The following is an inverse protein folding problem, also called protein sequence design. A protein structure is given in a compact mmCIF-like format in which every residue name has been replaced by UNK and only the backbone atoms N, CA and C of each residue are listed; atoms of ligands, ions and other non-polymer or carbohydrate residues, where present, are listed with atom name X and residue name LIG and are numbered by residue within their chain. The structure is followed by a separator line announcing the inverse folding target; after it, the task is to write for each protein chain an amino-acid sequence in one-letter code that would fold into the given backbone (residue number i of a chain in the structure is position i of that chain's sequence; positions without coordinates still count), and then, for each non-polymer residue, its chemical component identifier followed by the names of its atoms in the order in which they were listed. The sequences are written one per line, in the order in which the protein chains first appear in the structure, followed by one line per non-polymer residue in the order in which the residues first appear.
data_IF_230377670372
#
_entry.id   IF_230377670372
#
_cell.length_a   1.000
_cell.length_b   1.000
_cell.length_c   1.000
_cell.angle_alpha   90.00
_cell.angle_beta   90.00
_cell.angle_gamma   90.00
#
_symmetry.space_group_name_H-M   'P 1'
#
loop_
_entity.id
_entity.type
_entity.pdbx_description
1 polymer ?
#
# COMPACT_ATOMS: atom_id res chain seq x y z
N UNK A 1 -29.92 5.52 -25.06
CA UNK A 1 -28.37 5.39 -25.16
C UNK A 1 -27.84 6.37 -23.59
N UNK A 2 -27.93 5.07 -22.43
CA UNK A 2 -27.59 6.01 -21.22
C UNK A 2 -27.21 4.50 -20.40
N UNK A 3 -26.56 3.37 -20.28
CA UNK A 3 -25.97 2.72 -19.18
C UNK A 3 -24.14 2.42 -19.48
N UNK A 4 -23.59 2.95 -18.53
CA UNK A 4 -22.37 2.49 -18.62
C UNK A 4 -21.29 3.52 -17.69
N UNK A 5 -22.03 4.72 -16.97
CA UNK A 5 -21.19 5.46 -16.44
C UNK A 5 -21.33 4.97 -14.81
N UNK A 6 -21.89 4.08 -14.05
CA UNK A 6 -22.09 4.08 -13.23
C UNK A 6 -21.37 2.58 -12.55
N UNK A 7 -20.74 1.28 -12.89
CA UNK A 7 -19.87 0.59 -13.48
C UNK A 7 -18.42 0.96 -13.16
N UNK A 8 -17.99 1.76 -13.92
CA UNK A 8 -16.52 2.04 -13.74
C UNK A 8 -16.55 3.06 -12.79
N UNK A 9 -17.45 3.83 -11.83
CA UNK A 9 -16.88 4.66 -11.07
C UNK A 9 -16.61 3.93 -9.76
N UNK A 10 -16.80 2.34 -9.68
CA UNK A 10 -16.60 2.07 -8.17
C UNK A 10 -15.35 1.22 -8.06
N UNK A 11 -14.93 1.10 -8.86
CA UNK A 11 -13.20 0.38 -9.22
C UNK A 11 -11.78 1.45 -8.79
N UNK A 12 -12.62 2.60 -9.76
CA UNK A 12 -11.24 3.84 -9.26
C UNK A 12 -11.40 4.37 -8.16
N UNK A 13 -10.10 4.23 -7.48
CA UNK A 13 -10.09 5.28 -6.61
C UNK A 13 -9.34 6.56 -6.43
N UNK A 14 -10.82 7.76 -5.79
CA UNK A 14 -9.73 9.08 -5.96
C UNK A 14 -9.21 9.15 -4.53
N UNK A 15 -7.98 9.33 -4.75
CA UNK A 15 -7.61 9.33 -3.03
C UNK A 15 -7.35 10.70 -2.79
N UNK A 16 -7.95 10.85 -1.27
CA UNK A 16 -7.98 12.41 -0.59
C UNK A 16 -6.59 12.26 -0.03
N UNK A 17 -5.53 13.49 0.10
CA UNK A 17 -4.80 13.53 0.92
C UNK A 17 -5.17 12.52 2.57
N UNK A 18 -5.00 11.88 2.76
CA UNK A 18 -4.99 10.57 4.29
C UNK A 18 -3.75 11.45 4.75
N UNK A 19 -3.86 11.14 5.90
CA UNK A 19 -2.98 11.57 7.30
C UNK A 19 -1.82 10.80 7.02
N UNK A 20 -1.44 10.49 5.64
CA UNK A 20 -0.07 9.95 5.93
C UNK A 20 0.90 10.41 6.81
N UNK A 21 2.25 9.99 7.73
CA UNK A 21 2.97 10.27 8.43
C UNK A 21 4.03 10.37 7.51
N UNK A 22 5.12 11.36 7.06
CA UNK A 22 5.58 11.19 6.84
C UNK A 22 6.78 11.44 7.88
N UNK A 23 7.65 10.31 7.56
CA UNK A 23 8.98 10.52 8.59
C UNK A 23 10.72 10.80 8.12
N UNK A 24 11.56 10.89 8.12
CA UNK A 24 13.15 11.02 7.38
C UNK A 24 12.90 9.73 6.71
N UNK A 25 12.79 8.70 7.46
CA UNK A 25 13.24 7.28 6.88
C UNK A 25 12.19 7.00 5.73
N UNK A 26 10.72 7.57 6.02
CA UNK A 26 9.89 7.36 4.87
C UNK A 26 10.37 8.10 3.59
N UNK A 27 10.40 8.97 4.05
CA UNK A 27 10.10 10.39 2.94
C UNK A 27 11.31 9.94 2.13
N UNK A 28 12.82 9.46 2.36
CA UNK A 28 13.90 8.85 1.64
C UNK A 28 13.30 7.73 0.92
N UNK A 29 12.59 6.89 1.47
CA UNK A 29 12.11 5.63 0.55
C UNK A 29 11.10 5.94 -0.80
N UNK A 30 9.87 7.10 0.00
CA UNK A 30 9.20 7.79 -0.95
C UNK A 30 9.37 8.40 -2.05
N UNK A 31 10.49 9.34 -2.08
CA UNK A 31 11.36 10.10 -3.09
C UNK A 31 11.91 9.16 -4.26
N UNK A 32 12.79 8.00 -3.59
CA UNK A 32 13.40 7.04 -4.39
C UNK A 32 12.31 6.28 -4.77
N UNK A 33 11.41 6.09 -4.40
CA UNK A 33 10.56 5.05 -4.96
C UNK A 33 9.82 6.32 -6.07
N UNK A 34 9.70 7.27 -6.18
CA UNK A 34 8.85 8.01 -7.06
C UNK A 34 9.72 8.51 -8.14
N UNK A 35 10.88 8.54 -7.86
CA UNK A 35 11.58 8.78 -9.02
C UNK A 35 11.55 7.16 -10.09
N UNK A 36 11.58 6.02 -9.47
CA UNK A 36 11.51 5.29 -10.59
C UNK A 36 10.38 5.20 -11.30
N UNK A 37 8.67 5.65 -10.18
CA UNK A 37 7.46 5.69 -10.42
C UNK A 37 8.00 6.80 -12.54
N UNK A 38 8.44 7.94 -11.83
CA UNK A 38 8.57 9.55 -12.87
C UNK A 38 8.95 8.62 -13.69
N UNK A 39 10.21 7.84 -13.60
CA UNK A 39 11.14 7.26 -15.29
C UNK A 39 10.28 6.13 -15.73
N UNK A 40 9.03 5.80 -15.37
CA UNK A 40 8.15 4.62 -15.94
C UNK A 40 8.45 3.06 -15.59
N UNK A 41 9.27 2.97 -15.10
CA UNK A 41 9.63 1.37 -14.06
C UNK A 41 8.35 1.34 -13.19
N UNK A 42 7.99 0.25 -13.03
CA UNK A 42 7.23 -0.73 -11.60
C UNK A 42 7.83 -1.03 -10.65
N UNK A 43 7.20 -0.46 -9.20
CA UNK A 43 8.25 -0.62 -8.13
C UNK A 43 7.62 -1.81 -7.54
N UNK A 44 8.68 -2.29 -6.63
CA UNK A 44 7.83 -3.69 -5.42
C UNK A 44 8.32 -3.24 -4.54
N UNK A 45 7.41 -3.14 -3.28
CA UNK A 45 7.33 -2.83 -1.70
C UNK A 45 7.38 -3.87 -1.16
N UNK A 46 8.89 -4.32 -0.67
CA UNK A 46 8.52 -5.72 -0.06
C UNK A 46 9.24 -5.69 1.56
N UNK A 47 8.41 -6.21 2.44
CA UNK A 47 8.76 -6.30 3.79
C UNK A 47 7.72 -7.18 4.61
N UNK A 48 8.33 -7.38 5.98
CA UNK A 48 6.82 -7.73 6.88
C UNK A 48 5.76 -7.13 6.98
N UNK A 49 4.81 -8.22 7.70
CA UNK A 49 3.77 -7.47 7.70
C UNK A 49 3.37 -6.55 8.74
N UNK A 50 2.69 -5.36 8.30
CA UNK A 50 2.23 -4.59 8.99
C UNK A 50 2.92 -3.19 9.16
N UNK A 51 4.09 -3.08 7.98
CA UNK A 51 5.56 -1.68 8.03
C UNK A 51 4.73 -0.92 7.34
N UNK A 52 3.32 -0.73 6.80
CA UNK A 52 2.52 0.10 6.42
C UNK A 52 2.91 0.27 4.21
N UNK A 53 3.39 -0.55 4.10
CA UNK A 53 3.90 -0.96 2.91
C UNK A 53 2.71 -0.37 1.89
N UNK A 54 1.33 -0.82 2.08
CA UNK A 54 0.04 -0.82 1.24
C UNK A 54 -0.26 0.72 1.57
N UNK A 55 -0.16 1.35 2.66
CA UNK A 55 -0.32 2.24 3.22
C UNK A 55 0.91 3.72 2.37
N UNK A 56 2.11 3.36 1.90
CA UNK A 56 2.93 4.10 1.44
C UNK A 56 2.46 3.97 -0.08
N UNK A 57 2.21 2.93 -0.84
CA UNK A 57 1.95 2.13 -2.05
C UNK A 57 0.71 2.97 -2.38
N UNK A 58 -0.02 3.59 -1.64
CA UNK A 58 -1.40 4.44 -1.89
C UNK A 58 -0.85 5.43 -1.88
N UNK A 59 -0.54 6.02 -0.67
CA UNK A 59 0.53 7.54 -0.83
C UNK A 59 1.19 8.08 -2.41
N UNK A 60 2.00 6.66 -2.72
CA UNK A 60 2.62 7.09 -4.29
C UNK A 60 1.89 7.38 -4.76
N UNK A 61 1.16 6.39 -5.16
CA UNK A 61 0.09 6.75 -6.16
C UNK A 61 -0.94 8.09 -5.94
N UNK A 62 -1.38 8.20 -5.14
CA UNK A 62 -1.59 9.46 -4.61
C UNK A 62 -1.33 10.95 -5.28
N UNK A 63 0.49 10.34 -5.42
CA UNK A 63 1.70 11.48 -5.79
C UNK A 63 1.55 11.85 -6.93
N UNK A 64 1.07 10.49 -7.48
CA UNK A 64 1.04 10.56 -9.17
C UNK A 64 0.05 11.29 -9.52
N UNK A 65 -0.98 11.83 -8.80
CA UNK A 65 -1.98 12.40 -9.19
C UNK A 65 -3.15 12.19 -10.47
N UNK A 66 -3.07 10.86 -10.18
CA UNK A 66 -3.80 9.92 -11.16
C UNK A 66 -4.52 8.92 -10.69
N UNK A 67 -5.80 8.36 -11.40
CA UNK A 67 -6.74 7.50 -10.85
C UNK A 67 -5.73 6.33 -10.66
N UNK A 68 -6.93 5.91 -9.38
CA UNK A 68 -5.83 4.40 -8.97
C UNK A 68 -6.71 2.80 -9.31
N UNK A 69 -6.16 2.31 -9.45
CA UNK A 69 -6.74 0.93 -9.42
C UNK A 69 -5.86 -0.11 -8.50
N UNK A 70 -6.98 -0.99 -7.26
CA UNK A 70 -6.30 -1.48 -6.41
C UNK A 70 -6.74 -2.63 -6.48
N UNK A 71 -6.23 -3.78 -6.56
CA UNK A 71 -6.33 -5.30 -6.58
C UNK A 71 -5.49 -5.83 -5.59
N UNK A 72 -5.82 -6.67 -4.65
CA UNK A 72 -5.50 -7.58 -3.42
C UNK A 72 -5.30 -9.09 -3.91
N UNK A 73 -4.36 -9.85 -3.85
CA UNK A 73 -3.74 -11.21 -3.86
C UNK A 73 -5.04 -12.04 -3.96
N UNK A 74 -5.22 -13.06 -3.81
CA UNK A 74 -6.15 -13.97 -3.89
C UNK A 74 -5.83 -15.51 -4.39
N UNK A 75 -5.69 -16.58 -3.85
CA UNK A 75 -5.50 -17.90 -4.75
C UNK A 75 -6.42 -18.30 -5.52
N UNK A 76 -7.71 -17.68 -5.53
CA UNK A 76 -9.25 -17.87 -5.86
C UNK A 76 -8.78 -17.30 -7.19
N UNK A 77 -7.89 -15.81 -7.74
CA UNK A 77 -7.71 -15.38 -8.60
C UNK A 77 -7.63 -16.09 -10.18
N UNK A 78 -8.33 -15.69 -10.76
CA UNK A 78 -8.46 -16.43 -12.62
C UNK A 78 -7.55 -15.24 -13.54
N UNK A 79 -7.17 -15.28 -14.41
CA UNK A 79 -6.61 -14.41 -15.34
C UNK A 79 -7.97 -13.71 -15.66
N UNK A 80 -8.39 -14.22 -15.94
CA UNK A 80 -9.89 -13.20 -16.27
C UNK A 80 -10.10 -12.40 -15.54
N UNK A 81 -10.08 -12.44 -13.97
CA UNK A 81 -10.32 -11.48 -12.81
C UNK A 81 -9.65 -10.29 -12.91
N UNK A 82 -8.42 -10.24 -13.59
CA UNK A 82 -7.36 -9.26 -14.01
C UNK A 82 -7.52 -8.41 -14.93
N UNK A 83 -8.13 -9.49 -16.22
CA UNK A 83 -8.26 -8.47 -17.49
C UNK A 83 -9.31 -8.48 -18.22
N UNK A 84 -10.33 -9.43 -17.45
CA UNK A 84 -11.96 -8.74 -17.79
C UNK A 84 -12.34 -10.61 -18.45
N UNK A 85 -13.93 -10.69 -18.30
CA UNK A 85 -14.80 -12.00 -18.40
C UNK A 85 -15.38 -11.36 -19.64
N UNK A 86 -15.96 -12.53 -20.57
CA UNK A 86 -17.55 -12.47 -21.19
C UNK A 86 -18.03 -12.77 -20.58
N UNK A 87 -18.83 -11.48 -19.52
CA UNK A 87 -19.99 -11.62 -18.87
C UNK A 87 -21.38 -10.88 -19.33
N UNK A 88 -20.92 -9.62 -20.03
CA UNK A 88 -22.48 -8.97 -20.21
C UNK A 88 -23.36 -9.69 -21.11
N UNK A 89 -24.84 -9.54 -20.96
CA UNK A 89 -25.63 -10.16 -21.66
C UNK A 89 -26.32 -8.86 -22.30
N UNK A 90 -26.39 -8.41 -23.66
CA UNK A 90 -27.43 -7.66 -24.47
C UNK A 90 -28.31 -8.29 -25.29
N UNK A 91 -29.36 -8.77 -23.98
CA UNK A 91 -31.00 -9.30 -24.68
C UNK A 91 -31.53 -8.44 -25.57
N UNK A 92 -31.74 -8.44 -27.09
CA UNK A 92 -32.24 -7.52 -27.80
C UNK A 92 -34.13 -8.50 -28.50
N UNK A 93 -34.82 -8.48 -27.57
CA UNK A 93 -36.41 -8.95 -28.03
C UNK A 93 -37.36 -7.94 -29.05
N UNK A 94 -37.03 -8.42 -30.28
CA UNK A 94 -37.84 -7.50 -31.23
C UNK A 94 -39.16 -8.79 -31.49
N UNK A 95 -40.31 -8.22 -30.71
CA UNK A 95 -41.61 -8.50 -31.45
C UNK A 95 -41.91 -7.47 -32.62
N UNK A 96 -42.55 -8.34 -33.23
CA UNK A 96 -42.92 -8.05 -34.37
C UNK A 96 -44.31 -8.30 -34.65
N UNK A 97 -45.47 -7.85 -34.56
CA UNK A 97 -46.95 -7.80 -33.94
C UNK A 97 -47.65 -7.80 -36.12
N UNK A 98 -46.74 -7.86 -36.82
CA UNK A 98 -47.54 -7.99 -38.34
C UNK A 98 -48.76 -8.09 -39.11
N UNK A 99 -48.66 -9.47 -38.27
CA UNK A 99 -50.25 -10.65 -38.29
C UNK A 99 -50.63 -10.84 -36.56
N UNK A 100 -52.19 -10.70 -37.09
CA UNK A 100 -52.36 -10.72 -35.11
C UNK A 100 -52.36 -12.34 -34.80
N UNK A 101 -52.12 -13.40 -35.87
CA UNK A 101 -52.09 -14.83 -35.11
C UNK A 101 -50.62 -15.41 -35.20
N UNK A 102 -49.53 -14.46 -35.89
CA UNK A 102 -47.86 -14.93 -35.08
C UNK A 102 -47.17 -14.43 -34.52
N UNK A 103 -46.68 -14.91 -33.27
CA UNK A 103 -45.65 -13.94 -32.77
C UNK A 103 -44.20 -14.62 -32.89
N UNK A 104 -43.70 -13.54 -33.76
CA UNK A 104 -42.19 -14.33 -34.08
C UNK A 104 -41.69 -13.06 -33.14
N UNK A 105 -40.75 -13.93 -32.08
CA UNK A 105 -39.85 -13.52 -31.11
C UNK A 105 -38.37 -13.78 -31.77
N UNK A 106 -37.76 -12.87 -32.02
CA UNK A 106 -36.36 -12.53 -31.91
C UNK A 106 -35.22 -12.23 -30.71
N UNK A 107 -34.80 -13.69 -30.52
CA UNK A 107 -34.14 -13.20 -29.22
C UNK A 107 -32.01 -13.91 -29.30
N UNK A 108 -32.06 -12.06 -29.33
CA UNK A 108 -30.56 -11.95 -29.83
C UNK A 108 -29.90 -12.26 -28.35
N UNK A 109 -28.97 -13.27 -27.85
CA UNK A 109 -27.69 -13.29 -27.16
C UNK A 109 -26.41 -12.64 -27.11
N UNK A 110 -26.38 -11.87 -26.93
CA UNK A 110 -24.48 -11.14 -27.47
C UNK A 110 -23.80 -10.96 -26.13
N UNK A 111 -22.76 -11.84 -26.31
CA UNK A 111 -22.15 -11.73 -24.86
C UNK A 111 -20.76 -10.59 -25.46
N UNK A 112 -20.83 -9.31 -23.96
CA UNK A 112 -20.22 -8.19 -24.21
C UNK A 112 -18.82 -8.26 -23.20
N UNK A 113 -17.84 -8.41 -23.56
CA UNK A 113 -16.98 -7.92 -23.15
C UNK A 113 -16.90 -6.83 -21.98
N UNK A 114 -16.15 -7.38 -20.84
CA UNK A 114 -16.71 -6.34 -19.68
C UNK A 114 -14.67 -6.38 -19.28
N UNK A 115 -14.27 -5.27 -19.62
CA UNK A 115 -12.70 -4.90 -18.94
C UNK A 115 -12.95 -4.76 -17.23
N UNK A 116 -11.82 -5.82 -17.11
CA UNK A 116 -11.36 -5.91 -15.48
C UNK A 116 -10.32 -4.96 -15.18
N UNK A 117 -10.07 -4.78 -13.85
CA UNK A 117 -9.15 -3.83 -13.38
C UNK A 117 -7.72 -3.70 -14.08
N UNK A 118 -7.15 -4.69 -14.55
CA UNK A 118 -5.42 -4.66 -15.07
C UNK A 118 -6.05 -3.31 -16.27
N UNK A 119 -7.05 -4.14 -17.38
CA UNK A 119 -7.46 -3.63 -18.65
C UNK A 119 -7.51 -2.51 -18.97
N UNK A 120 -8.83 -1.97 -17.83
CA UNK A 120 -8.49 0.09 -17.58
C UNK A 120 -7.53 0.19 -17.08
N UNK A 121 -6.91 -0.31 -16.48
CA UNK A 121 -5.78 0.75 -15.83
C UNK A 121 -5.00 0.66 -16.97
N UNK A 122 -4.92 -0.46 -17.93
CA UNK A 122 -3.59 -0.31 -18.88
C UNK A 122 -4.00 0.84 -20.20
N UNK A 123 -5.05 0.78 -20.51
CA UNK A 123 -5.74 1.68 -21.29
C UNK A 123 -5.63 3.10 -21.17
N UNK A 124 -6.39 3.49 -19.45
CA UNK A 124 -6.55 4.89 -19.55
C UNK A 124 -5.41 5.75 -18.83
N UNK A 125 -4.59 4.61 -18.49
CA UNK A 125 -2.94 4.70 -17.96
C UNK A 125 -2.95 5.19 -16.38
N UNK A 126 -3.77 4.43 -15.73
CA UNK A 126 -3.78 4.57 -14.32
C UNK A 126 -2.70 4.01 -13.66
N UNK A 127 -2.68 4.48 -12.13
CA UNK A 127 -2.02 3.39 -11.12
C UNK A 127 -2.48 2.63 -10.44
N UNK A 128 -2.21 1.72 -11.11
CA UNK A 128 -2.44 0.21 -10.44
C UNK A 128 -1.42 -0.03 -9.41
N UNK A 129 -2.38 -0.35 -8.03
CA UNK A 129 -1.52 -0.54 -6.93
C UNK A 129 -2.43 -2.47 -6.69
N UNK A 130 -1.28 -3.23 -6.70
CA UNK A 130 -1.55 -5.03 -6.47
C UNK A 130 -1.23 -4.96 -4.88
N UNK A 131 -1.64 -4.78 -4.05
CA UNK A 131 -1.31 -5.54 -2.49
C UNK A 131 -1.32 -7.27 -2.12
N UNK A 132 -0.18 -7.92 -1.73
CA UNK A 132 -0.15 -9.00 -1.55
C UNK A 132 -0.12 -9.76 -3.07
N UNK A 133 0.67 -9.12 -3.85
CA UNK A 133 0.64 -10.31 -5.44
C UNK A 133 1.12 -11.69 -5.34
N UNK A 134 1.78 -11.96 -4.28
CA UNK A 134 1.92 -13.20 -3.84
C UNK A 134 1.57 -14.14 -3.61
N UNK A 135 0.20 -13.75 -2.60
CA UNK A 135 -0.82 -14.85 -2.78
C UNK A 135 -1.91 -15.33 -3.88
N UNK A 136 -1.72 -14.36 -5.00
CA UNK A 136 -2.37 -15.31 -6.13
C UNK A 136 -1.25 -16.34 -7.42
N UNK A 137 -1.93 -16.56 -7.74
CA UNK A 137 -0.95 -17.93 -8.78
C UNK A 137 -0.41 -17.43 -9.66
N UNK A 138 0.67 -18.08 -9.80
CA UNK A 138 2.02 -17.59 -11.06
C UNK A 138 1.16 -17.12 -12.32
N UNK A 139 0.39 -18.10 -12.94
CA UNK A 139 -0.49 -18.42 -14.01
C UNK A 139 -1.17 -16.71 -14.11
N UNK A 140 -1.66 -16.04 -13.07
CA UNK A 140 -2.33 -14.90 -13.27
C UNK A 140 -1.74 -13.73 -13.08
N UNK A 141 -0.55 -14.09 -12.85
CA UNK A 141 0.91 -12.72 -12.32
C UNK A 141 1.49 -12.60 -13.90
N UNK A 142 1.43 -13.95 -14.93
CA UNK A 142 2.13 -14.11 -16.35
C UNK A 142 1.70 -13.01 -17.41
N UNK A 143 -0.41 -12.38 -17.17
CA UNK A 143 -0.26 -11.29 -18.01
C UNK A 143 0.45 -9.99 -17.58
N UNK A 144 0.69 -9.67 -15.84
CA UNK A 144 1.61 -8.55 -16.06
C UNK A 144 2.60 -8.76 -16.71
N UNK A 145 3.30 -9.38 -17.18
CA UNK A 145 4.73 -9.45 -17.54
C UNK A 145 4.95 -9.03 -18.92
N UNK A 146 3.76 -9.50 -19.77
CA UNK A 146 4.18 -8.52 -20.73
C UNK A 146 3.44 -7.14 -21.04
N UNK A 147 2.39 -6.63 -20.16
CA UNK A 147 1.88 -5.63 -19.91
C UNK A 147 3.26 -4.25 -19.12
N UNK A 148 3.86 -5.34 -18.74
CA UNK A 148 5.18 -3.99 -18.09
C UNK A 148 6.29 -3.81 -18.82
N UNK A 149 7.01 -5.29 -19.65
CA UNK A 149 7.51 -5.01 -20.53
C UNK A 149 7.21 -4.86 -21.71
N UNK A 150 6.67 -5.37 -22.32
CA UNK A 150 6.14 -4.97 -23.92
C UNK A 150 4.96 -3.94 -23.99
N UNK A 151 4.40 -3.20 -23.30
CA UNK A 151 3.76 -2.15 -22.95
C UNK A 151 2.18 -3.16 -23.49
N UNK A 152 2.47 -4.44 -23.77
CA UNK A 152 1.24 -4.97 -24.33
C UNK A 152 0.74 -5.45 -23.68
N UNK A 153 -0.66 -6.04 -23.56
CA UNK A 153 -2.05 -6.68 -22.59
C UNK A 153 -2.61 -7.43 -23.60
N UNK A 154 -2.25 -8.63 -23.67
CA UNK A 154 -2.62 -9.84 -24.72
C UNK A 154 -3.92 -10.41 -23.69
N UNK A 155 -5.35 -9.53 -24.80
CA UNK A 155 -6.49 -10.68 -24.27
C UNK A 155 -7.13 -11.91 -24.62
N UNK A 156 -7.76 -12.52 -24.44
CA UNK A 156 -8.53 -13.56 -25.06
C UNK A 156 -9.11 -13.60 -25.96
N UNK A 157 -9.17 -14.17 -27.36
CA UNK A 157 -9.85 -13.75 -28.38
C UNK A 157 -10.90 -13.87 -28.03
N UNK A 158 -11.97 -12.70 -29.18
CA UNK A 158 -12.97 -12.52 -28.33
C UNK A 158 -13.77 -11.60 -29.96
N UNK A 159 -14.61 -12.02 -30.37
CA UNK A 159 -15.75 -11.84 -32.03
C UNK A 159 -15.63 -10.46 -32.00
N UNK A 160 -14.87 -9.30 -30.99
CA UNK A 160 -15.88 -8.09 -31.21
C UNK A 160 -14.15 -7.28 -30.44
N UNK A 161 -13.36 -7.71 -30.18
CA UNK A 161 -11.85 -7.15 -29.54
C UNK A 161 -10.62 -7.49 -30.44
N UNK A 162 -9.39 -6.60 -30.29
CA UNK A 162 -8.49 -6.80 -30.59
C UNK A 162 -7.64 -7.71 -29.90
N UNK A 163 -6.76 -8.90 -29.96
CA UNK A 163 -6.49 -9.52 -29.20
C UNK A 163 -5.13 -9.06 -28.35
N UNK A 164 -4.67 -7.89 -28.60
CA UNK A 164 -4.01 -7.13 -28.30
C UNK A 164 -4.24 -5.64 -27.91
N UNK A 165 -3.98 -4.81 -26.46
CA UNK A 165 -4.28 -3.41 -26.20
C UNK A 165 -3.15 -3.36 -25.85
N UNK A 166 -2.34 -2.12 -26.60
CA UNK A 166 -1.36 -1.40 -26.59
C UNK A 166 -1.48 -0.34 -24.57
N UNK A 167 -0.61 -0.98 -23.72
CA UNK A 167 -0.52 -0.18 -22.44
C UNK A 167 -0.16 1.19 -22.75
N UNK A 168 -0.93 2.28 -22.15
CA UNK A 168 -0.50 3.95 -22.31
C UNK A 168 0.49 3.95 -21.41
N UNK A 169 1.22 4.54 -21.90
CA UNK A 169 2.61 5.21 -21.86
C UNK A 169 2.52 6.03 -20.43
N UNK A 170 1.09 6.37 -20.14
CA UNK A 170 0.94 6.62 -18.57
C UNK A 170 0.61 5.68 -17.46
N UNK A 171 0.59 4.58 -17.84
CA UNK A 171 0.11 3.33 -16.65
C UNK A 171 1.82 3.10 -15.73
N UNK A 172 0.92 3.16 -14.86
CA UNK A 172 2.03 2.25 -13.48
C UNK A 172 1.64 1.46 -12.54
N UNK A 173 2.54 0.76 -12.29
CA UNK A 173 2.32 0.06 -11.51
C UNK A 173 2.79 -0.08 -10.02
N UNK A 174 2.53 -0.40 -8.89
CA UNK A 174 2.86 -0.50 -7.08
C UNK A 174 2.53 -1.98 -6.86
N UNK A 175 3.67 -2.44 -6.60
CA UNK A 175 3.60 -4.37 -6.02
C UNK A 175 3.51 -3.94 -4.61
N UNK A 176 3.19 -5.18 -3.32
CA UNK A 176 3.75 -5.18 -2.37
C UNK A 176 3.95 -6.75 -2.02
N UNK A 177 4.55 -6.70 -1.17
CA UNK A 177 4.69 -8.77 -0.98
C UNK A 177 5.16 -8.77 0.46
N UNK A 178 4.96 -9.73 1.37
CA UNK A 178 6.37 -10.33 2.61
C UNK A 178 6.81 -11.43 2.21
N UNK A 179 8.21 -10.67 2.84
CA UNK A 179 9.15 -11.77 2.83
C UNK A 179 8.74 -13.48 3.04
N UNK A 180 7.98 -13.61 4.48
CA UNK A 180 7.32 -14.92 4.83
C UNK A 180 6.85 -15.51 4.15
N UNK A 181 6.25 -15.32 2.86
CA UNK A 181 5.02 -15.85 2.00
C UNK A 181 5.67 -16.13 1.13
N UNK A 182 6.81 -16.03 0.72
CA UNK A 182 8.01 -15.79 -0.66
C UNK A 182 8.37 -17.05 -0.52
N UNK A 183 8.79 -17.96 0.73
CA UNK A 183 9.84 -19.11 1.28
C UNK A 183 8.92 -20.44 0.68
N UNK A 184 9.59 -20.53 -0.72
CA UNK A 184 9.49 -21.72 -1.37
C UNK A 184 8.39 -21.44 -2.43
N UNK A 185 7.77 -20.59 -2.98
CA UNK A 185 6.85 -20.52 -4.41
C UNK A 185 7.27 -20.20 -5.56
N UNK A 186 7.08 -21.02 -6.62
CA UNK A 186 7.15 -21.12 -7.97
C UNK A 186 8.18 -19.98 -8.88
N UNK A 187 8.80 -20.66 -10.00
CA UNK A 187 9.58 -19.83 -10.76
C UNK A 187 9.36 -18.19 -11.65
N UNK A 188 7.73 -18.36 -11.85
CA UNK A 188 7.20 -17.30 -12.30
C UNK A 188 7.16 -16.00 -11.55
N UNK A 189 6.99 -16.15 -10.79
CA UNK A 189 7.60 -15.13 -9.72
C UNK A 189 8.74 -14.20 -9.81
N UNK A 190 9.73 -14.90 -9.64
CA UNK A 190 11.30 -14.54 -10.14
C UNK A 190 11.14 -13.57 -11.45
N UNK A 191 10.74 -14.08 -12.78
CA UNK A 191 10.49 -13.22 -13.81
C UNK A 191 9.77 -12.21 -14.12
N UNK A 192 8.77 -11.77 -12.88
CA UNK A 192 8.23 -10.99 -12.10
C UNK A 192 9.21 -9.84 -11.75
N UNK A 193 9.87 -10.51 -10.43
CA UNK A 193 10.66 -9.66 -10.00
C UNK A 193 12.16 -9.17 -10.81
N UNK A 194 12.58 -9.29 -11.41
CA UNK A 194 13.96 -9.18 -12.95
C UNK A 194 13.09 -7.97 -13.36
N UNK A 195 11.83 -7.80 -13.31
CA UNK A 195 11.50 -6.80 -14.05
C UNK A 195 10.76 -5.58 -12.89
N UNK A 196 10.74 -5.45 -11.99
CA UNK A 196 10.03 -4.40 -10.98
C UNK A 196 11.55 -4.06 -10.19
N UNK A 197 11.75 -2.73 -10.24
CA UNK A 197 12.66 -2.48 -9.08
C UNK A 197 11.65 -2.96 -7.47
N UNK A 198 13.01 -3.77 -7.13
CA UNK A 198 12.57 -3.60 -5.99
C UNK A 198 12.77 -3.15 -4.70
N UNK A 199 12.16 -2.63 -3.58
CA UNK A 199 12.49 -1.77 -2.44
C UNK A 199 12.43 -2.34 -1.12
N UNK A 200 13.32 -2.87 -0.32
CA UNK A 200 12.99 -3.06 0.75
C UNK A 200 12.39 -2.26 1.93
N UNK A 201 11.72 -2.49 2.68
CA UNK A 201 10.85 -1.75 3.92
C UNK A 201 11.13 -2.49 5.17
N UNK A 202 12.27 -2.03 5.64
CA UNK A 202 12.67 -3.11 6.81
C UNK A 202 11.29 -2.13 8.04
N UNK A 203 10.99 -3.44 9.56
CA UNK A 203 10.96 -2.97 10.48
C UNK A 203 11.00 -1.03 10.68
N UNK A 204 9.93 -0.50 10.65
CA UNK A 204 10.10 1.28 11.61
C UNK A 204 10.67 1.22 12.37
N UNK A 205 11.93 2.30 12.42
CA UNK A 205 12.28 2.36 13.64
C UNK A 205 12.04 3.17 14.72
N UNK A 206 11.93 3.08 16.01
CA UNK A 206 11.27 3.65 17.13
C UNK A 206 10.47 4.99 16.72
N UNK A 207 11.54 5.83 16.60
CA UNK A 207 11.00 7.72 16.08
C UNK A 207 9.68 7.52 14.69
N UNK A 208 10.14 6.75 13.87
CA UNK A 208 8.62 6.62 13.25
C UNK A 208 7.67 5.76 13.73
N UNK A 209 7.59 4.50 14.44
CA UNK A 209 6.79 4.04 15.29
C UNK A 209 5.80 4.89 16.30
N UNK A 210 6.80 5.86 16.51
CA UNK A 210 6.35 7.18 17.55
C UNK A 210 4.89 7.71 16.98
N UNK A 211 6.26 8.35 15.89
CA UNK A 211 5.70 9.51 14.99
C UNK A 211 4.38 9.26 14.57
N UNK A 212 4.25 7.54 14.26
CA UNK A 212 2.99 7.41 13.46
C UNK A 212 1.96 7.11 14.28
N UNK A 213 2.23 6.69 15.90
CA UNK A 213 1.36 6.53 16.77
C UNK A 213 0.19 8.17 17.16
N UNK A 214 1.48 8.63 17.09
CA UNK A 214 1.13 10.25 17.92
C UNK A 214 0.18 10.93 17.05
N UNK A 215 0.43 10.58 15.75
CA UNK A 215 -0.44 11.23 14.03
C UNK A 215 -1.34 10.65 14.18
N UNK A 216 -1.93 8.83 13.93
CA UNK A 216 -2.97 8.10 13.67
C UNK A 216 -3.98 8.05 15.45
N UNK A 217 -3.30 8.26 16.45
CA UNK A 217 -4.21 8.08 17.54
C UNK A 217 -4.46 9.23 17.94
N UNK A 218 -3.41 10.15 17.82
CA UNK A 218 -4.08 11.64 18.52
C UNK A 218 -3.38 11.35 19.72
N UNK A 219 -2.49 10.23 20.43
CA UNK A 219 -2.28 10.49 22.08
C UNK A 219 -0.75 11.08 21.98
N UNK A 220 -0.19 11.42 23.12
CA UNK A 220 0.72 11.90 23.38
C UNK A 220 2.21 11.55 23.13
N UNK A 221 2.98 11.99 22.55
CA UNK A 221 4.29 11.80 22.01
C UNK A 221 4.65 10.60 22.84
N UNK A 222 4.85 11.11 24.27
CA UNK A 222 5.41 10.33 25.94
C UNK A 222 4.80 9.22 25.74
N UNK A 223 3.68 8.80 25.99
CA UNK A 223 2.72 7.78 26.02
C UNK A 223 2.69 7.00 24.50
N UNK A 224 3.63 7.39 23.31
CA UNK A 224 3.47 6.47 21.92
C UNK A 224 4.67 6.08 22.19
N UNK A 225 6.07 7.09 22.79
CA UNK A 225 7.23 5.90 22.86
C UNK A 225 6.97 4.98 23.98
N UNK A 226 5.85 5.54 25.10
CA UNK A 226 6.45 4.28 26.25
C UNK A 226 5.36 2.93 25.65
N UNK A 227 4.61 2.91 24.52
CA UNK A 227 4.22 1.91 24.33
C UNK A 227 4.73 1.21 22.97
N UNK A 228 5.68 1.71 22.18
CA UNK A 228 6.62 1.45 21.37
C UNK A 228 8.06 0.31 22.40
N UNK A 229 8.16 1.02 23.22
CA UNK A 229 9.39 0.54 23.89
C UNK A 229 8.84 -0.58 24.79
N UNK A 230 7.65 -0.45 25.30
CA UNK A 230 7.08 -2.00 25.56
C UNK A 230 6.84 -3.17 24.48
N UNK A 231 6.39 -2.94 23.49
CA UNK A 231 5.75 -4.12 22.33
C UNK A 231 7.29 -4.39 22.20
N UNK A 232 8.30 -3.10 21.80
CA UNK A 232 9.85 -3.90 21.54
C UNK A 232 10.39 -4.35 22.39
N UNK A 233 10.20 -4.30 23.78
CA UNK A 233 10.84 -5.21 24.37
C UNK A 233 10.30 -6.44 24.92
N UNK A 234 9.23 -6.77 24.70
CA UNK A 234 8.08 -7.38 24.60
C UNK A 234 9.08 -8.80 24.05
N UNK A 235 8.54 -8.28 22.67
CA UNK A 235 9.13 -9.10 21.48
C UNK A 235 10.39 -9.89 21.25
N UNK A 236 11.20 -8.91 21.75
CA UNK A 236 13.11 -9.57 22.15
C UNK A 236 12.56 -10.67 23.33
N UNK A 237 11.97 -10.35 24.58
CA UNK A 237 11.91 -11.31 25.32
C UNK A 237 11.38 -12.42 24.77
N UNK A 238 10.40 -12.76 23.69
CA UNK A 238 9.44 -13.36 23.43
C UNK A 238 9.77 -14.28 22.46
N UNK A 239 11.03 -13.46 21.84
CA UNK A 239 11.45 -14.18 20.44
C UNK A 239 10.09 -14.42 19.09
N UNK A 240 9.25 -13.20 19.44
CA UNK A 240 8.11 -13.00 18.69
C UNK A 240 8.51 -12.13 17.73
N UNK A 241 9.70 -12.06 16.50
CA UNK A 241 10.32 -11.37 15.74
C UNK A 241 9.00 -11.26 14.74
N UNK A 242 8.29 -12.40 14.16
CA UNK A 242 7.29 -12.24 13.20
C UNK A 242 6.01 -11.25 12.90
N UNK A 243 5.76 -11.31 14.31
CA UNK A 243 4.56 -10.71 14.27
C UNK A 243 4.46 -9.19 14.36
N UNK A 244 3.59 -8.23 13.26
CA UNK A 244 3.53 -6.59 13.11
C UNK A 244 3.67 -6.11 14.47
N UNK A 245 4.67 -5.24 15.00
CA UNK A 245 5.20 -4.95 15.93
C UNK A 245 4.52 -3.20 16.00
N UNK A 246 4.39 -2.48 14.71
CA UNK A 246 3.21 -1.30 14.36
C UNK A 246 1.84 -1.57 15.11
N UNK A 247 1.60 -2.46 14.54
CA UNK A 247 0.07 -3.12 14.54
C UNK A 247 -0.52 -3.43 16.22
N UNK A 248 0.36 -4.06 16.90
CA UNK A 248 0.16 -3.92 18.19
C UNK A 248 -0.25 -2.74 18.68
N UNK A 249 1.44 -1.64 18.43
CA UNK A 249 1.61 -0.75 19.07
C UNK A 249 0.20 0.27 18.58
N UNK A 250 -0.64 0.47 17.49
CA UNK A 250 -1.60 0.93 17.09
C UNK A 250 -2.72 0.99 17.65
N UNK A 251 -3.26 -0.71 18.18
CA UNK A 251 -3.99 -1.20 18.72
C UNK A 251 -4.84 -0.39 20.11
N UNK A 252 -3.23 -0.71 20.82
CA UNK A 252 -3.37 -0.08 22.20
C UNK A 252 -3.20 1.48 22.52
N UNK A 253 -2.65 1.80 22.10
CA UNK A 253 -2.93 3.40 21.27
C UNK A 253 -3.83 3.78 20.78
N UNK A 254 -4.41 3.32 20.09
CA UNK A 254 -6.06 3.63 19.62
C UNK A 254 -7.02 3.29 20.98
N UNK A 255 -7.26 2.53 21.70
CA UNK A 255 -7.99 2.24 22.49
C UNK A 255 -7.68 3.24 24.13
N UNK A 256 -6.41 3.43 24.19
CA UNK A 256 -5.84 4.36 24.78
C UNK A 256 -6.56 6.06 24.61
N UNK A 257 -6.44 6.26 23.44
CA UNK A 257 -6.65 7.49 23.00
C UNK A 257 -8.35 7.88 22.93
N UNK A 258 -8.92 6.61 22.87
CA UNK A 258 -10.38 6.33 22.47
C UNK A 258 -11.51 6.56 23.90
N UNK A 259 -10.62 5.91 25.15
CA UNK A 259 -11.10 5.64 26.48
C UNK A 259 -10.54 6.91 27.16
N UNK A 260 -9.92 7.47 27.19
CA UNK A 260 -8.97 8.26 27.92
C UNK A 260 -8.15 7.66 28.75
N UNK A 261 -7.35 6.70 28.19
CA UNK A 261 -6.59 5.58 29.30
C UNK A 261 -5.47 6.49 29.08
N UNK A 262 -4.18 6.18 31.05
CA UNK A 262 -3.04 6.83 30.58
C UNK A 262 -2.42 5.46 30.34
N UNK A 263 -1.46 6.00 29.59
CA UNK A 263 -0.47 4.50 29.49
C UNK A 263 0.86 4.78 30.09
N UNK A 264 0.35 4.23 31.29
CA UNK A 264 1.33 4.29 32.65
C UNK A 264 1.40 2.73 33.04
N UNK A 265 2.36 1.95 33.57
CA UNK A 265 2.48 0.97 34.25
C UNK A 265 1.78 0.76 35.09
N UNK A 266 1.36 1.60 35.91
CA UNK A 266 0.10 1.54 37.14
C UNK A 266 -1.04 1.28 37.06
N UNK A 267 -1.85 1.30 35.67
CA UNK A 267 -2.92 1.64 35.16
C UNK A 267 -3.40 0.29 35.04
N UNK A 268 -4.17 -0.52 36.02
CA UNK A 268 -4.61 -1.94 35.71
C UNK A 268 -5.71 -1.92 34.21
N UNK A 269 -6.34 -0.72 34.12
CA UNK A 269 -7.28 -0.99 32.29
C UNK A 269 -5.83 -0.85 31.38
N UNK A 270 -4.93 -0.44 31.50
CA UNK A 270 -3.78 -0.16 30.69
C UNK A 270 -3.18 -1.79 30.39
N UNK A 271 -3.13 -2.06 31.64
CA UNK A 271 -2.26 -3.55 31.68
C UNK A 271 -3.13 -4.90 31.04
N UNK A 272 -4.45 -4.56 31.59
CA UNK A 272 -5.30 -5.55 30.79
C UNK A 272 -5.63 -5.88 28.93
N UNK A 273 -5.04 -4.18 28.62
CA UNK A 273 -5.15 -4.02 27.30
C UNK A 273 -4.10 -4.44 26.83
N UNK A 274 -2.98 -4.13 27.24
CA UNK A 274 -1.55 -4.65 26.80
C UNK A 274 -1.51 -6.51 26.61
N UNK A 275 -2.23 -7.46 27.69
CA UNK A 275 -2.41 -8.52 28.25
C UNK A 275 -3.05 -9.01 26.77
N UNK A 276 -4.25 -8.85 26.79
CA UNK A 276 -5.01 -9.26 25.73
C UNK A 276 -4.45 -8.87 23.94
N UNK A 277 -3.97 -7.74 23.90
CA UNK A 277 -3.49 -7.73 22.40
C UNK A 277 -1.91 -8.39 22.15
N UNK A 278 -1.31 -8.46 23.12
CA UNK A 278 0.53 -9.33 23.02
C UNK A 278 0.35 -10.48 23.52
N UNK A 279 -0.77 -10.86 24.20
CA UNK A 279 -0.82 -12.89 24.17
C UNK A 279 -0.64 -13.48 23.60
N UNK A 280 -1.90 -13.27 23.14
CA UNK A 280 -2.56 -13.75 21.67
C UNK A 280 -1.38 -14.01 20.22
N UNK A 281 -0.43 -12.84 20.49
CA UNK A 281 0.32 -12.97 19.43
C UNK A 281 2.17 -13.35 19.86
N UNK A 282 2.08 -14.35 20.53
CA UNK A 282 3.17 -15.12 21.36
C UNK A 282 3.04 -16.87 20.70
N UNK A 283 4.36 -17.88 20.35
CA UNK A 283 4.30 -18.46 20.44
C UNK A 283 4.80 -19.36 21.96
N UNK A 284 4.62 -19.06 22.71
CA UNK A 284 5.00 -19.29 23.84
C UNK A 284 3.38 -20.07 24.92
N UNK A 285 3.56 -19.91 26.11
CA UNK A 285 2.42 -20.83 26.85
C UNK A 285 2.19 -19.21 27.36
N UNK A 286 0.57 -18.79 27.44
CA UNK A 286 -0.35 -17.73 27.84
C UNK A 286 0.98 -17.45 29.44
N UNK A 287 0.66 -18.31 30.49
CA UNK A 287 1.21 -18.36 31.43
C UNK A 287 3.20 -17.77 31.78
N UNK A 288 3.36 -18.41 30.43
CA UNK A 288 4.71 -17.55 30.51
C UNK A 288 5.17 -16.29 29.99
N UNK A 289 4.37 -16.12 28.89
CA UNK A 289 4.14 -14.52 28.01
C UNK A 289 3.57 -13.31 28.78
N UNK A 290 2.78 -13.89 29.86
CA UNK A 290 1.89 -12.87 31.07
C UNK A 290 3.23 -12.83 32.16
N UNK A 291 3.49 -13.41 32.44
CA UNK A 291 4.77 -13.39 33.47
C UNK A 291 6.18 -12.01 32.99
N UNK A 292 6.14 -12.39 31.92
CA UNK A 292 6.81 -12.11 31.13
C UNK A 292 6.38 -9.85 30.89
N UNK A 293 5.49 -10.43 30.67
CA UNK A 293 5.01 -8.25 30.16
C UNK A 293 4.72 -8.24 31.66
N UNK A 294 4.49 -8.78 32.98
CA UNK A 294 4.35 -8.16 34.04
C UNK A 294 5.76 -7.89 34.93
N UNK A 295 6.71 -8.55 33.85
CA UNK A 295 8.39 -8.57 34.48
C UNK A 295 8.45 -6.80 33.81
N UNK A 296 7.99 -6.91 32.82
CA UNK A 296 8.25 -5.33 32.11
C UNK A 296 7.66 -4.28 32.39
N UNK A 297 6.16 -4.49 32.36
CA UNK A 297 5.85 -3.45 33.33
C UNK A 297 5.68 -3.25 34.80
N UNK A 298 6.56 -4.29 35.56
CA UNK A 298 6.48 -3.64 36.84
C UNK A 298 8.05 -3.17 37.42
N UNK A 299 9.01 -3.67 36.14
CA UNK A 299 10.53 -2.94 36.29
C UNK A 299 10.48 -1.57 35.74
N UNK A 300 9.83 -0.89 35.71
CA UNK A 300 9.79 0.43 35.46
C UNK A 300 10.93 0.93 34.37
N UNK A 301 11.07 0.18 33.13
CA UNK A 301 12.71 0.33 32.22
C UNK A 301 12.00 1.97 31.52
N UNK A 302 11.64 2.50 32.31
CA UNK A 302 11.83 4.37 31.28
C UNK A 302 12.92 4.87 31.88
N UNK A 303 13.68 4.98 31.44
CA UNK A 303 14.98 6.00 31.72
C UNK A 303 15.00 6.66 30.54
N UNK A 304 14.29 7.71 30.96
CA UNK A 304 14.49 8.73 29.74
C UNK A 304 16.30 8.99 29.28
N UNK A 305 16.59 8.87 28.33
CA UNK A 305 17.71 8.97 27.79
C UNK A 305 18.09 10.56 27.79
N UNK A 306 18.48 10.77 28.98
CA UNK A 306 19.39 12.30 29.01
C UNK A 306 20.12 12.49 27.60
N UNK A 307 19.69 14.03 27.43
CA UNK A 307 20.27 14.90 26.72
C UNK A 307 21.77 14.70 26.91
N UNK A 308 22.63 13.54 26.11
CA UNK A 308 24.11 14.07 26.25
C UNK A 308 24.46 15.65 25.64
N UNK A 309 24.61 16.38 26.69
CA UNK A 309 25.22 17.57 26.57
C UNK A 309 26.78 17.35 25.63
N UNK A 310 26.91 17.51 24.81
CA UNK A 310 28.31 17.42 24.05
C UNK A 310 29.25 18.86 25.14
N UNK A 311 29.93 18.36 25.84
CA UNK A 311 31.13 19.57 26.04
C UNK A 311 31.76 19.84 24.78
N UNK A 312 31.29 21.44 25.01
CA UNK A 312 32.81 22.41 24.18
C UNK A 312 33.83 22.02 24.27
N UNK A 313 35.32 21.29 23.65
CA UNK A 313 36.61 21.92 23.78
C UNK A 313 36.73 22.82 22.66
N UNK A 314 37.17 24.35 23.26
CA UNK A 314 37.74 25.44 22.85
C UNK A 314 38.47 25.35 21.59
N UNK A 315 38.36 26.37 20.52
CA UNK A 315 39.45 26.71 19.63
C UNK A 315 40.60 26.56 19.38
N UNK A 316 40.52 26.39 17.86
CA UNK A 316 41.44 26.33 16.46
C UNK A 316 41.28 26.58 15.49
N UNK A 317 41.22 27.29 14.90
CA UNK A 317 41.25 28.09 13.66
C UNK A 317 41.42 27.64 12.31
N UNK A 318 40.56 28.35 11.27
CA UNK A 318 40.56 28.04 10.03
C UNK A 318 40.20 27.33 8.96
N UNK A 319 39.05 27.17 8.63
CA UNK A 319 38.71 27.87 6.93
C UNK A 319 37.58 27.80 6.46
N UNK A 320 36.96 28.57 5.61
CA UNK A 320 35.56 28.93 4.76
C UNK A 320 34.64 27.57 4.11
N UNK A 321 33.97 27.29 4.63
CA UNK A 321 33.04 27.44 3.04
C UNK A 321 31.37 27.21 3.50
N UNK A 322 30.54 28.03 3.14
CA UNK A 322 29.35 27.51 3.37
C UNK A 322 28.30 26.38 2.22
N UNK A 323 27.59 25.64 2.97
CA UNK A 323 26.62 24.85 1.98
C UNK A 323 25.19 25.69 1.89
N UNK A 324 24.61 26.53 0.77
CA UNK A 324 23.18 26.18 0.48
C UNK A 324 22.66 26.36 -0.66
N UNK A 325 22.31 24.52 -0.50
CA UNK A 325 21.09 24.02 -1.66
C UNK A 325 20.75 22.92 -1.20
N UNK A 326 19.35 23.15 -0.81
CA UNK A 326 18.39 21.79 -0.59
C UNK A 326 17.34 22.29 -0.52
N UNK A 327 16.72 23.51 -0.41
CA UNK A 327 15.53 23.87 -0.90
C UNK A 327 15.11 24.42 -2.16
N UNK A 328 16.09 24.68 -3.16
CA UNK A 328 15.82 25.14 -4.55
C UNK A 328 14.89 23.71 -5.43
N UNK A 329 15.46 22.48 -5.34
CA UNK A 329 15.09 21.66 -5.90
C UNK A 329 13.42 21.14 -6.17
N UNK A 330 12.81 21.38 -5.06
CA UNK A 330 11.82 21.37 -5.08
C UNK A 330 10.43 22.13 -5.69
N UNK A 331 10.74 23.23 -5.89
CA UNK A 331 10.49 24.96 -6.69
C UNK A 331 10.80 24.84 -7.81
N UNK A 332 11.97 24.42 -8.13
CA UNK A 332 12.24 24.28 -9.32
C UNK A 332 10.94 22.62 -10.24
N UNK A 333 10.82 21.65 -9.66
CA UNK A 333 10.06 20.91 -10.30
C UNK A 333 8.78 20.88 -10.40
N UNK A 334 8.37 21.81 -9.33
CA UNK A 334 7.09 22.87 -9.23
C UNK A 334 6.96 23.34 -10.34
N UNK A 335 8.10 24.36 -10.23
CA UNK A 335 7.68 25.31 -11.84
C UNK A 335 7.39 25.15 -13.26
N UNK A 336 8.02 23.82 -13.12
CA UNK A 336 7.93 23.23 -14.22
C UNK A 336 6.55 22.34 -15.07
N UNK A 337 6.02 22.20 -13.72
CA UNK A 337 4.73 21.63 -14.01
C UNK A 337 3.42 22.73 -14.70
N UNK A 338 3.51 23.94 -14.03
CA UNK A 338 2.51 24.96 -14.25
C UNK A 338 3.02 25.68 -15.65
N UNK A 339 3.78 25.25 -16.66
CA UNK A 339 4.11 26.22 -17.84
C UNK A 339 3.28 25.35 -18.94
N UNK A 340 2.77 24.28 -18.88
CA UNK A 340 2.13 23.83 -20.15
C UNK A 340 0.65 23.87 -19.73
N UNK A 341 -0.09 24.42 -19.49
CA UNK A 341 -1.44 24.56 -20.08
C UNK A 341 -1.73 25.44 -21.02
N UNK A 342 -2.10 25.17 -22.64
CA UNK A 342 -3.14 26.30 -23.69
C UNK A 342 -3.80 26.89 -23.14
N UNK A 343 -3.70 28.21 -22.91
CA UNK A 343 -4.87 29.12 -22.86
C UNK A 343 -6.34 28.57 -23.96
N UNK A 344 -7.43 28.12 -23.95
CA UNK A 344 -8.72 28.43 -24.79
C UNK A 344 -8.86 29.70 -24.81
N UNK A 345 -8.81 30.27 -26.21
CA UNK A 345 -9.06 31.72 -26.52
C UNK A 345 -10.98 31.29 -26.68
N UNK A 346 -11.43 32.58 -26.40
CA UNK A 346 -13.01 32.94 -26.32
C UNK A 346 -13.71 32.06 -27.84
#
# INVERSE_FOLDING_TARGET
MTFTETQTRRSVLSLRPGQFVVTPSIDQIATRALRYLNSGFSIHLCGPAGTGKTTLAMHLANCLARPVMLIFGDDDFSSSDLIGSQSGYTHKKLTDNYIHSVLKVEDELKHNWVDSRLTMACREGFTLVYDEFNRSRPEVNNVLLSALEEKILTLPPTSHQPDYLQVNSQFRAIFTSNPEEYCGVHATQDALMDRLVTINMPEPDQLTQTEILAKKTGIGRDDALFIVNLVKTFRLKTEAEKTSGLRSCLMIAKVCASHDIVASSSDADFRDICADVLLSRTNLSIDKSRAILWEILDDDLVEPLSVVEETEPSEGQASTSEPSTGNQSLKAIQSLLRGNLPQRKD
#
